data_IF_675066077807
#
_entry.id   IF_675066077807
#
_cell.length_a   1.000
_cell.length_b   1.000
_cell.length_c   1.000
_cell.angle_alpha   90.00
_cell.angle_beta   90.00
_cell.angle_gamma   90.00
#
_symmetry.space_group_name_H-M   'P 1'
#
loop_
_entity.id
_entity.type
_entity.pdbx_description
1 polymer ?
#
# COMPACT_ATOMS: atom_id res chain seq x y z
N UNK A 1 -13.36 -18.90 -10.20
CA UNK A 1 -14.28 -18.03 -11.32
C UNK A 1 -13.87 -17.24 -11.97
N UNK A 2 -12.68 -16.55 -11.95
CA UNK A 2 -12.10 -15.77 -13.48
C UNK A 2 -11.97 -16.80 -14.83
N UNK A 3 -11.66 -17.77 -14.20
CA UNK A 3 -11.15 -19.04 -15.28
C UNK A 3 -12.03 -19.56 -16.18
N UNK A 4 -13.20 -19.68 -15.08
CA UNK A 4 -14.63 -19.93 -15.32
C UNK A 4 -15.16 -18.85 -16.37
N UNK A 5 -15.10 -18.07 -15.91
CA UNK A 5 -15.53 -16.94 -16.93
C UNK A 5 -15.28 -16.45 -18.20
N UNK A 6 -13.38 -16.86 -18.08
CA UNK A 6 -12.95 -16.46 -19.37
C UNK A 6 -13.47 -17.92 -20.36
N UNK A 7 -12.93 -19.34 -19.69
CA UNK A 7 -13.59 -20.17 -20.63
C UNK A 7 -14.99 -20.39 -21.24
N UNK A 8 -15.78 -19.62 -20.54
CA UNK A 8 -17.32 -19.72 -21.08
C UNK A 8 -17.19 -18.64 -22.19
N UNK A 9 -16.45 -17.00 -21.72
CA UNK A 9 -16.58 -15.88 -22.77
C UNK A 9 -15.79 -16.93 -24.25
N UNK A 10 -14.70 -17.38 -24.29
CA UNK A 10 -14.32 -17.98 -25.49
C UNK A 10 -14.51 -19.36 -26.00
N UNK A 11 -15.35 -20.18 -25.13
CA UNK A 11 -16.15 -21.25 -25.65
C UNK A 11 -16.73 -20.98 -27.00
N UNK A 12 -17.30 -19.85 -27.57
CA UNK A 12 -17.36 -20.35 -28.75
C UNK A 12 -16.82 -20.05 -29.86
N UNK A 13 -15.64 -19.72 -29.63
CA UNK A 13 -14.11 -19.11 -30.57
C UNK A 13 -13.36 -20.34 -30.61
N UNK A 14 -13.33 -21.39 -29.24
CA UNK A 14 -12.03 -22.79 -29.54
C UNK A 14 -12.42 -23.49 -30.46
N UNK A 15 -13.86 -24.00 -31.00
CA UNK A 15 -13.81 -23.94 -32.17
C UNK A 15 -13.95 -23.22 -33.80
N UNK A 16 -13.69 -21.95 -33.37
CA UNK A 16 -13.75 -21.86 -34.78
C UNK A 16 -12.34 -21.06 -35.43
N UNK A 17 -11.17 -20.75 -33.94
CA UNK A 17 -9.96 -20.20 -34.20
C UNK A 17 -9.26 -21.57 -33.47
N UNK A 18 -7.51 -21.63 -33.83
CA UNK A 18 -6.56 -22.32 -33.58
C UNK A 18 -6.65 -21.77 -31.79
N UNK A 19 -5.49 -22.18 -31.64
CA UNK A 19 -5.00 -21.70 -30.24
C UNK A 19 -4.13 -21.01 -30.59
N UNK A 20 -3.43 -20.71 -31.43
CA UNK A 20 -1.70 -19.51 -31.74
C UNK A 20 -3.00 -18.05 -32.49
N UNK A 21 -4.14 -18.21 -32.81
CA UNK A 21 -4.88 -17.04 -33.30
C UNK A 21 -5.71 -16.62 -31.83
N UNK A 22 -5.94 -17.58 -31.01
CA UNK A 22 -6.48 -16.98 -29.66
C UNK A 22 -5.81 -16.28 -28.68
N UNK A 23 -4.56 -16.67 -28.96
CA UNK A 23 -3.40 -16.09 -28.22
C UNK A 23 -2.89 -14.30 -28.71
N UNK A 24 -3.49 -13.89 -29.66
CA UNK A 24 -3.12 -12.91 -30.24
C UNK A 24 -3.55 -11.46 -29.84
N UNK A 25 -5.04 -11.67 -29.38
CA UNK A 25 -5.33 -10.56 -28.58
C UNK A 25 -4.73 -10.30 -27.38
N UNK A 26 -4.55 -11.62 -26.45
CA UNK A 26 -4.29 -10.81 -25.15
C UNK A 26 -2.66 -10.73 -25.37
N UNK A 27 -2.11 -10.96 -26.20
CA UNK A 27 -0.82 -10.68 -26.57
C UNK A 27 -0.52 -9.13 -27.02
N UNK A 28 -1.61 -8.87 -27.65
CA UNK A 28 -1.26 -7.25 -28.09
C UNK A 28 -1.85 -6.39 -26.60
N UNK A 29 -2.88 -6.70 -25.97
CA UNK A 29 -3.21 -6.29 -24.70
C UNK A 29 -2.06 -6.32 -23.74
N UNK A 30 -0.72 -7.19 -23.45
CA UNK A 30 -0.08 -7.73 -22.79
C UNK A 30 1.06 -6.40 -23.02
N UNK A 31 1.12 -6.39 -24.51
CA UNK A 31 2.51 -5.41 -25.24
C UNK A 31 1.80 -4.02 -24.79
N UNK A 32 0.12 -3.51 -24.71
CA UNK A 32 0.24 -2.24 -24.50
C UNK A 32 0.65 -1.93 -23.12
N UNK A 33 0.27 -3.43 -22.05
CA UNK A 33 0.65 -3.13 -20.68
C UNK A 33 2.01 -2.47 -20.53
N UNK A 34 2.84 -3.26 -21.01
CA UNK A 34 4.07 -3.52 -21.49
C UNK A 34 5.04 -1.93 -21.39
N UNK A 35 3.96 -1.20 -22.12
CA UNK A 35 4.66 -0.03 -22.84
C UNK A 35 4.11 1.02 -21.87
N UNK A 36 2.45 1.10 -21.38
CA UNK A 36 2.65 1.79 -20.30
C UNK A 36 3.45 1.60 -19.03
N UNK A 37 3.75 0.43 -18.54
CA UNK A 37 4.89 0.12 -17.34
C UNK A 37 5.76 1.08 -17.98
N UNK A 38 6.71 0.74 -18.75
CA UNK A 38 7.88 1.28 -19.27
C UNK A 38 8.04 3.13 -19.31
N UNK A 39 6.86 3.64 -19.31
CA UNK A 39 6.67 4.69 -19.53
C UNK A 39 6.73 5.21 -18.13
N UNK A 40 5.74 4.72 -17.42
CA UNK A 40 5.19 5.40 -15.89
C UNK A 40 5.69 4.49 -14.50
N UNK A 41 6.31 3.28 -14.62
CA UNK A 41 6.39 2.15 -13.77
C UNK A 41 7.84 1.45 -13.69
N UNK A 42 8.92 2.07 -14.32
CA UNK A 42 10.51 1.08 -14.56
C UNK A 42 10.33 0.23 -13.56
N UNK A 43 10.15 0.09 -12.34
CA UNK A 43 10.86 -0.91 -11.50
C UNK A 43 9.70 -2.22 -11.70
N UNK A 44 8.90 -2.14 -12.99
CA UNK A 44 7.72 -3.50 -12.94
C UNK A 44 8.10 -3.78 -14.56
N UNK A 45 9.55 -3.70 -14.99
CA UNK A 45 9.50 -4.07 -16.04
C UNK A 45 9.81 -5.44 -16.35
N UNK A 46 9.75 -6.26 -15.63
CA UNK A 46 9.70 -7.53 -15.37
C UNK A 46 8.31 -8.24 -15.75
N UNK A 47 7.09 -7.26 -16.05
CA UNK A 47 5.71 -7.71 -16.64
C UNK A 47 6.01 -7.94 -18.41
N UNK A 48 6.92 -7.66 -18.76
CA UNK A 48 7.73 -8.17 -20.08
C UNK A 48 8.34 -9.72 -20.56
N UNK A 49 8.19 -10.37 -19.56
CA UNK A 49 8.44 -11.19 -19.18
C UNK A 49 7.72 -12.89 -19.91
N UNK A 50 6.24 -12.72 -19.54
CA UNK A 50 4.69 -13.06 -20.27
C UNK A 50 5.19 -13.31 -21.81
N UNK A 51 5.20 -11.78 -22.13
CA UNK A 51 5.72 -11.40 -23.49
C UNK A 51 6.50 -12.66 -24.77
N UNK A 52 7.40 -12.90 -23.84
CA UNK A 52 9.14 -13.70 -24.17
C UNK A 52 7.96 -15.30 -24.26
N UNK A 53 7.66 -15.63 -23.57
CA UNK A 53 7.31 -17.10 -23.25
C UNK A 53 5.81 -17.00 -24.32
N UNK A 54 5.19 -16.29 -24.37
CA UNK A 54 4.70 -16.58 -25.62
C UNK A 54 4.51 -16.45 -26.85
N UNK A 55 5.77 -15.53 -26.87
CA UNK A 55 6.80 -15.69 -28.43
C UNK A 55 6.95 -16.57 -28.69
N UNK A 56 8.19 -17.26 -27.70
CA UNK A 56 8.31 -19.02 -27.48
C UNK A 56 7.61 -19.41 -28.15
N UNK A 57 5.78 -19.70 -27.70
CA UNK A 57 5.09 -20.51 -28.11
C UNK A 57 4.34 -20.48 -28.84
N UNK A 58 4.28 -19.06 -29.70
CA UNK A 58 3.95 -19.15 -31.19
C UNK A 58 5.11 -20.04 -31.66
N UNK A 59 6.79 -19.27 -31.55
CA UNK A 59 7.49 -19.96 -32.67
C UNK A 59 7.66 -21.51 -32.21
N UNK A 60 6.96 -22.16 -31.38
CA UNK A 60 7.10 -23.54 -31.21
C UNK A 60 5.77 -24.09 -32.06
N UNK A 61 4.95 -23.38 -32.65
CA UNK A 61 3.41 -23.71 -33.21
C UNK A 61 4.04 -23.84 -34.75
N UNK A 62 5.43 -23.38 -34.85
CA UNK A 62 5.67 -23.05 -36.31
C UNK A 62 6.83 -24.18 -36.77
N UNK A 63 7.39 -24.72 -35.35
CA UNK A 63 8.13 -26.08 -35.85
C UNK A 63 7.38 -27.51 -35.62
N UNK A 64 6.57 -27.69 -34.88
CA UNK A 64 5.47 -28.65 -34.50
C UNK A 64 4.00 -28.54 -35.27
N UNK A 65 3.61 -29.74 -35.37
CA UNK A 65 2.22 -29.89 -36.13
C UNK A 65 1.06 -29.13 -34.92
N UNK A 66 0.26 -28.20 -35.13
CA UNK A 66 -0.27 -27.66 -34.44
C UNK A 66 -1.63 -28.17 -33.33
N UNK A 67 -1.56 -30.13 -33.98
CA UNK A 67 -2.70 -30.98 -33.80
C UNK A 67 -1.38 -31.84 -32.66
N UNK A 68 -0.23 -31.78 -32.39
CA UNK A 68 0.68 -32.31 -32.44
C UNK A 68 0.56 -32.60 -30.51
N UNK A 69 0.58 -33.36 -29.77
CA UNK A 69 1.31 -33.80 -28.40
C UNK A 69 2.15 -33.08 -28.10
N UNK A 70 3.38 -32.87 -28.91
CA UNK A 70 4.45 -32.60 -28.64
C UNK A 70 4.51 -30.92 -28.73
N UNK A 71 3.91 -30.62 -29.23
CA UNK A 71 3.60 -28.94 -29.09
C UNK A 71 2.78 -28.81 -27.48
N UNK A 72 2.00 -29.15 -27.70
CA UNK A 72 0.91 -29.28 -26.38
C UNK A 72 1.88 -29.12 -25.01
N UNK A 73 3.10 -30.08 -25.12
CA UNK A 73 3.78 -29.94 -23.49
C UNK A 73 4.96 -29.03 -23.82
N UNK A 74 5.36 -28.60 -25.19
CA UNK A 74 5.93 -27.47 -25.32
C UNK A 74 5.24 -26.09 -24.27
N UNK A 75 3.87 -26.04 -24.71
CA UNK A 75 3.02 -24.94 -24.06
C UNK A 75 3.16 -25.29 -22.75
N UNK A 76 2.69 -26.66 -22.43
CA UNK A 76 2.62 -26.71 -21.01
C UNK A 76 3.61 -25.86 -20.38
N UNK A 77 5.10 -26.74 -20.57
CA UNK A 77 6.49 -26.30 -19.55
C UNK A 77 6.35 -24.69 -20.21
N UNK A 78 6.33 -23.96 -20.94
CA UNK A 78 6.44 -23.01 -21.44
C UNK A 78 5.75 -21.89 -20.31
N UNK A 79 4.39 -22.86 -19.92
CA UNK A 79 3.30 -21.98 -18.88
C UNK A 79 3.57 -21.79 -17.55
N UNK A 80 4.70 -22.79 -17.09
CA UNK A 80 4.88 -23.76 -15.86
C UNK A 80 5.60 -22.25 -15.07
N UNK A 81 6.51 -21.44 -15.62
CA UNK A 81 7.37 -20.11 -15.28
C UNK A 81 6.56 -19.15 -15.33
N UNK A 82 5.60 -18.92 -16.09
CA UNK A 82 4.48 -17.97 -15.96
C UNK A 82 4.00 -17.93 -14.90
N UNK A 83 3.26 -19.30 -14.18
CA UNK A 83 2.48 -19.52 -13.37
C UNK A 83 3.35 -18.81 -11.98
N UNK A 84 3.98 -19.59 -12.62
CA UNK A 84 4.80 -19.62 -10.90
C UNK A 84 5.57 -17.93 -10.57
N UNK A 85 5.91 -16.96 -11.74
CA UNK A 85 6.13 -15.89 -11.42
C UNK A 85 5.13 -14.88 -10.88
N UNK A 86 3.75 -15.32 -11.47
CA UNK A 86 2.70 -14.69 -11.10
C UNK A 86 1.96 -14.65 -9.95
N UNK A 87 1.48 -16.17 -9.34
CA UNK A 87 1.00 -16.43 -8.27
C UNK A 87 1.53 -15.65 -7.46
N UNK A 88 2.62 -15.45 -6.52
CA UNK A 88 2.65 -14.85 -5.42
C UNK A 88 2.30 -13.41 -5.63
N UNK A 89 2.44 -13.19 -6.53
CA UNK A 89 2.01 -11.94 -6.86
C UNK A 89 0.43 -11.48 -6.36
N UNK A 90 -0.17 -12.82 -7.05
CA UNK A 90 -2.11 -12.59 -6.86
C UNK A 90 -2.24 -12.17 -5.72
N UNK A 91 -1.47 -13.52 -5.30
CA UNK A 91 -2.02 -13.59 -3.41
C UNK A 91 -1.39 -12.41 -2.90
N UNK A 92 -0.41 -11.76 -3.12
CA UNK A 92 0.18 -10.48 -2.16
C UNK A 92 -0.52 -8.93 -2.12
N UNK A 93 -1.08 -9.25 -3.56
CA UNK A 93 -2.06 -7.82 -3.78
C UNK A 93 -3.46 -7.84 -2.69
N UNK A 94 -4.00 -8.53 -2.38
CA UNK A 94 -5.19 -8.67 -1.37
C UNK A 94 -4.29 -8.43 -0.04
N UNK A 95 -3.60 -9.02 0.13
CA UNK A 95 -2.75 -8.17 1.07
C UNK A 95 -2.07 -7.13 1.51
N UNK A 96 -1.59 -6.40 0.35
CA UNK A 96 -0.57 -5.34 0.07
C UNK A 96 -1.79 -3.79 -0.19
N UNK A 97 -2.85 -4.29 -0.77
CA UNK A 97 -3.58 -3.02 -0.66
C UNK A 97 -5.09 -3.30 0.07
N UNK A 98 -5.20 -4.48 0.62
CA UNK A 98 -6.45 -4.38 0.59
C UNK A 98 -7.36 -5.46 0.23
N UNK A 99 -8.97 -5.71 0.64
CA UNK A 99 -9.75 -6.27 -0.18
C UNK A 99 -10.47 -5.45 -0.94
N UNK A 100 -10.48 -4.41 -0.76
CA UNK A 100 -11.57 -3.54 -1.55
C UNK A 100 -10.44 -3.46 -3.02
N UNK A 101 -9.63 -4.33 -3.37
CA UNK A 101 -8.63 -3.69 -4.50
C UNK A 101 -8.52 -5.28 -4.89
N UNK A 102 -9.05 -6.01 -4.79
CA UNK A 102 -8.89 -7.66 -5.10
C UNK A 102 -9.34 -7.83 -6.95
N UNK A 103 -10.45 -6.88 -7.28
CA UNK A 103 -10.44 -6.55 -8.54
C UNK A 103 -9.26 -6.44 -9.54
N UNK A 104 -7.90 -5.63 -8.71
CA UNK A 104 -6.88 -5.70 -9.19
C UNK A 104 -5.93 -7.28 -9.37
N UNK A 105 -6.32 -8.07 -8.96
CA UNK A 105 -5.59 -9.51 -8.67
C UNK A 105 -6.70 -10.49 -9.85
N UNK A 106 -7.84 -9.97 -9.71
CA UNK A 106 -8.85 -10.99 -10.58
C UNK A 106 -8.25 -9.98 -12.07
N UNK A 107 -8.31 -8.71 -12.38
CA UNK A 107 -7.54 -8.61 -14.05
C UNK A 107 -6.26 -9.10 -14.08
N UNK A 108 -5.45 -9.05 -13.34
CA UNK A 108 -4.01 -9.87 -13.64
C UNK A 108 -4.38 -11.77 -13.77
N UNK A 109 -5.52 -12.06 -13.15
CA UNK A 109 -5.34 -13.78 -13.78
C UNK A 109 -6.30 -13.65 -14.40
N UNK A 110 -7.01 -13.04 -15.20
CA UNK A 110 -7.60 -13.19 -16.40
C UNK A 110 -6.42 -13.16 -17.31
N UNK A 111 -5.62 -11.85 -17.39
CA UNK A 111 -4.51 -11.45 -17.66
C UNK A 111 -3.53 -12.89 -18.28
N UNK A 112 -3.17 -13.60 -16.99
CA UNK A 112 -2.60 -14.57 -17.01
C UNK A 112 -3.27 -15.80 -17.34
N UNK A 113 -3.79 -15.90 -17.59
CA UNK A 113 -5.14 -17.20 -18.04
C UNK A 113 -5.47 -17.05 -19.40
N UNK A 114 -5.59 -15.85 -19.83
CA UNK A 114 -5.60 -15.56 -21.65
C UNK A 114 -4.57 -15.59 -22.27
N UNK A 115 -3.00 -16.26 -21.53
CA UNK A 115 -1.90 -16.78 -22.55
C UNK A 115 -1.86 -17.67 -22.31
N UNK A 116 -3.14 -18.68 -21.73
CA UNK A 116 -3.13 -20.25 -21.80
C UNK A 116 -3.80 -20.60 -22.49
N UNK A 117 -4.81 -20.16 -23.38
CA UNK A 117 -5.89 -20.32 -23.91
C UNK A 117 -5.18 -20.95 -25.16
N UNK A 118 -4.30 -21.52 -25.77
CA UNK A 118 -3.75 -22.13 -26.79
C UNK A 118 -3.54 -23.53 -26.23
N UNK A 119 -3.17 -23.88 -24.91
CA UNK A 119 -3.73 -25.33 -24.40
C UNK A 119 -5.49 -25.46 -24.12
N UNK A 120 -5.67 -24.67 -23.36
CA UNK A 120 -7.68 -24.99 -23.66
C UNK A 120 -8.18 -25.05 -24.69
N UNK A 121 -8.00 -24.58 -26.13
CA UNK A 121 -8.06 -24.69 -27.38
C UNK A 121 -7.96 -26.29 -27.68
N UNK A 122 -6.94 -26.60 -27.47
CA UNK A 122 -6.48 -27.99 -28.16
C UNK A 122 -7.05 -29.18 -27.22
N UNK A 123 -7.79 -28.82 -25.86
CA UNK A 123 -8.36 -29.72 -24.89
C UNK A 123 -9.51 -30.16 -25.74
N UNK A 124 -9.85 -31.44 -25.88
CA UNK A 124 -10.63 -32.77 -26.53
C UNK A 124 -12.08 -32.24 -26.14
N UNK A 125 -12.08 -32.67 -24.70
CA UNK A 125 -13.75 -32.09 -24.14
C UNK A 125 -13.87 -30.93 -23.37
N UNK A 126 -13.86 -29.62 -24.17
CA UNK A 126 -14.16 -28.65 -23.71
C UNK A 126 -15.64 -28.10 -22.97
N UNK A 127 -16.42 -28.97 -22.87
CA UNK A 127 -17.59 -29.23 -22.32
C UNK A 127 -17.39 -29.56 -20.89
N UNK A 128 -16.78 -30.50 -20.40
CA UNK A 128 -15.98 -30.74 -19.79
C UNK A 128 -15.35 -30.73 -18.65
N UNK A 129 -14.30 -30.02 -19.42
CA UNK A 129 -13.53 -28.43 -19.04
C UNK A 129 -13.96 -27.29 -18.46
N UNK A 130 -15.33 -26.75 -19.08
CA UNK A 130 -15.90 -25.80 -18.30
C UNK A 130 -16.90 -26.34 -17.13
N UNK A 131 -17.38 -27.43 -17.13
CA UNK A 131 -18.00 -28.26 -16.53
C UNK A 131 -17.27 -28.28 -15.14
N UNK A 132 -16.31 -28.92 -15.28
CA UNK A 132 -15.72 -29.08 -13.81
C UNK A 132 -14.56 -27.64 -13.28
N UNK A 133 -14.55 -26.69 -14.49
CA UNK A 133 -13.99 -25.31 -13.37
C UNK A 133 -15.34 -24.62 -12.91
N UNK A 134 -16.33 -24.86 -13.26
CA UNK A 134 -17.39 -24.34 -12.51
C UNK A 134 -18.35 -25.17 -11.44
N UNK A 135 -17.83 -26.32 -11.51
CA UNK A 135 -17.70 -26.99 -10.13
C UNK A 135 -17.21 -26.71 -8.88
N UNK A 136 -15.99 -26.72 -9.64
CA UNK A 136 -14.96 -26.10 -8.82
C UNK A 136 -15.20 -25.08 -8.20
N UNK A 137 -15.85 -23.95 -8.61
CA UNK A 137 -15.80 -22.32 -8.56
C UNK A 137 -17.19 -22.41 -7.45
N UNK A 138 -17.67 -23.55 -7.57
CA UNK A 138 -19.00 -23.31 -6.42
C UNK A 138 -18.48 -23.91 -5.16
N UNK A 139 -17.81 -24.99 -5.09
CA UNK A 139 -17.42 -25.85 -4.50
C UNK A 139 -16.20 -24.99 -3.63
N UNK A 140 -15.83 -24.11 -4.08
CA UNK A 140 -15.03 -22.71 -3.31
C UNK A 140 -15.59 -22.02 -2.62
N UNK A 141 -16.63 -21.46 -3.27
CA UNK A 141 -17.26 -20.76 -2.63
C UNK A 141 -18.03 -21.05 -1.47
N UNK A 142 -18.54 -22.18 -2.02
CA UNK A 142 -19.04 -22.83 -0.41
C UNK A 142 -18.07 -23.10 0.61
N UNK A 143 -16.92 -23.63 0.20
CA UNK A 143 -15.76 -23.62 1.31
C UNK A 143 -15.17 -22.69 1.43
N UNK A 144 -15.17 -20.76 0.79
CA UNK A 144 -15.41 -19.58 1.24
C UNK A 144 -16.21 -19.30 2.49
N UNK A 145 -17.56 -19.98 2.03
CA UNK A 145 -19.14 -19.58 2.87
C UNK A 145 -19.03 -20.07 4.24
N UNK A 146 -18.71 -21.63 4.55
CA UNK A 146 -18.05 -21.90 5.82
C UNK A 146 -17.24 -21.39 6.64
N UNK A 147 -16.08 -21.00 5.68
CA UNK A 147 -14.93 -20.57 6.38
C UNK A 147 -14.96 -18.75 6.55
N UNK A 148 -15.97 -18.48 6.52
CA UNK A 148 -16.35 -17.28 6.79
C UNK A 148 -16.16 -16.63 8.46
N UNK A 149 -15.37 -16.38 8.93
CA UNK A 149 -14.61 -15.67 9.75
C UNK A 149 -13.67 -15.38 10.20
N UNK A 150 -13.36 -14.89 11.71
CA UNK A 150 -11.97 -14.56 11.66
C UNK A 150 -11.20 -15.97 12.68
N UNK A 151 -10.45 -16.19 12.71
CA UNK A 151 -9.58 -17.45 13.64
C UNK A 151 -7.73 -16.94 14.29
N UNK A 152 -7.52 -18.01 14.30
CA UNK A 152 -6.45 -17.54 15.50
C UNK A 152 -5.35 -17.48 14.02
N UNK A 153 -5.64 -18.39 13.20
CA UNK A 153 -5.00 -17.85 11.65
C UNK A 153 -5.25 -16.92 10.52
N UNK A 154 -6.46 -16.58 10.66
CA UNK A 154 -6.80 -15.58 9.98
C UNK A 154 -7.67 -14.55 10.98
N UNK A 155 -7.11 -13.79 11.60
CA UNK A 155 -7.28 -12.57 12.41
C UNK A 155 -8.02 -11.53 11.84
N UNK A 156 -8.45 -10.95 12.79
CA UNK A 156 -9.66 -9.34 12.60
C UNK A 156 -8.47 -8.30 12.35
N UNK A 157 -8.24 -7.66 11.81
CA UNK A 157 -6.92 -6.38 11.74
C UNK A 157 -8.20 -5.28 12.67
N UNK A 158 -7.44 -4.24 13.47
CA UNK A 158 -7.84 -3.34 13.54
C UNK A 158 -7.11 -2.52 14.15
N UNK A 159 -7.02 -0.97 14.06
CA UNK A 159 -6.58 0.15 14.41
C UNK A 159 -6.55 0.66 15.37
N UNK A 160 -5.95 0.88 16.28
CA UNK A 160 -5.87 2.39 17.13
C UNK A 160 -4.82 3.69 17.17
N UNK A 161 -4.67 4.24 16.94
CA UNK A 161 -3.62 5.58 17.35
C UNK A 161 -3.88 6.23 18.66
N UNK A 162 -3.26 6.64 19.21
CA UNK A 162 -3.43 8.11 20.56
C UNK A 162 -2.97 9.50 19.56
N UNK A 163 -3.18 10.14 19.66
CA UNK A 163 -3.25 11.47 18.93
C UNK A 163 -2.87 12.65 20.16
N UNK A 164 -1.96 13.24 20.13
CA UNK A 164 -1.78 14.76 20.95
C UNK A 164 -1.76 15.95 20.43
N UNK A 165 -2.31 17.12 20.67
CA UNK A 165 -1.50 18.37 19.98
C UNK A 165 -1.02 18.85 21.64
N UNK A 166 0.04 18.61 21.43
CA UNK A 166 1.08 19.77 22.57
C UNK A 166 0.64 20.89 23.23
N UNK A 167 0.71 21.75 22.34
CA UNK A 167 0.15 22.77 22.30
C UNK A 167 -1.09 23.44 22.87
N UNK A 168 -2.30 23.07 22.72
CA UNK A 168 -3.55 23.00 23.24
C UNK A 168 -3.74 21.77 24.07
N UNK A 169 -3.17 20.93 24.27
CA UNK A 169 -3.42 19.83 25.39
C UNK A 169 -4.59 19.05 25.05
N UNK A 170 -4.36 18.92 23.86
CA UNK A 170 -6.28 17.97 23.76
C UNK A 170 -5.56 17.16 22.77
N UNK A 171 -6.34 15.69 23.01
CA UNK A 171 -5.58 14.46 23.06
C UNK A 171 -7.14 13.73 22.16
N UNK A 172 -6.81 12.38 21.35
CA UNK A 172 -7.68 11.90 20.89
C UNK A 172 -7.45 10.20 20.44
N UNK A 173 -8.16 9.76 20.65
CA UNK A 173 -8.16 8.00 20.36
C UNK A 173 -8.61 8.39 18.92
N UNK A 174 -7.88 7.45 17.44
CA UNK A 174 -8.20 7.47 16.42
C UNK A 174 -8.22 6.38 15.52
N UNK A 175 -9.41 5.87 14.58
CA UNK A 175 -9.39 4.62 14.17
C UNK A 175 -9.49 4.63 12.58
N UNK A 176 -8.94 3.87 11.83
CA UNK A 176 -9.23 3.48 10.49
C UNK A 176 -10.30 2.51 10.27
N UNK A 177 -10.25 1.84 11.17
CA UNK A 177 -11.31 0.70 11.06
C UNK A 177 -12.91 1.08 10.24
N UNK A 178 -13.34 -0.17 10.16
CA UNK A 178 -14.99 0.27 9.17
C UNK A 178 -15.73 0.02 10.15
N UNK A 179 -16.06 -1.10 10.90
CA UNK A 179 -16.67 -1.22 12.13
C UNK A 179 -15.88 -1.76 13.33
N UNK A 180 -15.78 -1.28 14.72
CA UNK A 180 -15.51 -1.29 15.66
C UNK A 180 -15.88 -2.28 16.32
N UNK A 181 -14.64 -3.32 17.59
CA UNK A 181 -15.02 -4.33 18.09
C UNK A 181 -14.60 -3.95 19.23
N UNK A 182 -14.56 -5.04 20.26
CA UNK A 182 -14.77 -4.86 21.67
C UNK A 182 -13.37 -4.29 21.81
N UNK A 183 -12.45 -3.91 21.30
CA UNK A 183 -10.78 -3.53 21.72
C UNK A 183 -11.23 -2.30 21.39
N UNK A 184 -11.57 -1.93 19.93
CA UNK A 184 -11.56 -0.57 19.87
C UNK A 184 -12.41 -0.05 20.48
N UNK A 185 -13.15 -0.22 20.88
CA UNK A 185 -14.13 0.58 21.81
C UNK A 185 -13.92 0.50 22.69
N UNK A 186 -13.37 0.26 23.84
CA UNK A 186 -12.77 0.41 25.17
C UNK A 186 -11.74 2.12 25.04
N UNK A 187 -11.56 2.40 23.63
CA UNK A 187 -10.82 3.33 23.12
C UNK A 187 -12.27 4.64 22.77
N UNK A 188 -12.58 4.08 21.99
CA UNK A 188 -13.88 5.17 21.41
C UNK A 188 -15.34 5.28 21.33
N UNK A 189 -15.00 4.27 22.20
CA UNK A 189 -17.19 4.56 23.32
C UNK A 189 -17.81 3.76 22.33
N UNK A 190 -19.29 3.54 22.23
CA UNK A 190 -20.22 2.32 21.47
C UNK A 190 -20.36 3.47 20.16
N UNK A 191 -20.25 5.07 20.18
CA UNK A 191 -20.64 6.21 19.26
C UNK A 191 -19.59 7.06 18.48
N UNK A 192 -18.33 7.06 18.44
CA UNK A 192 -17.32 7.79 18.47
C UNK A 192 -17.91 8.74 17.24
N UNK A 193 -17.38 10.25 17.44
CA UNK A 193 -17.65 10.91 16.13
C UNK A 193 -16.87 10.48 14.77
N UNK A 194 -17.32 10.97 13.58
CA UNK A 194 -16.41 10.19 12.23
C UNK A 194 -15.95 11.76 11.69
N UNK A 195 -16.00 12.68 12.20
CA UNK A 195 -15.26 13.91 12.01
C UNK A 195 -13.91 14.67 12.02
N UNK A 196 -13.33 13.72 11.57
CA UNK A 196 -11.77 13.19 11.23
C UNK A 196 -10.72 14.40 10.40
N UNK A 197 -11.99 15.23 9.21
CA UNK A 197 -11.30 16.72 8.69
C UNK A 197 -10.13 17.07 9.28
N UNK A 198 -9.84 17.18 10.60
CA UNK A 198 -8.75 18.34 11.09
C UNK A 198 -7.65 17.37 11.39
N UNK A 199 -7.54 16.07 10.93
CA UNK A 199 -6.17 15.33 11.02
C UNK A 199 -5.77 14.79 9.92
N UNK A 200 -4.70 15.74 9.42
CA UNK A 200 -3.84 15.36 7.81
C UNK A 200 -2.62 14.07 8.62
N UNK A 201 -3.02 12.71 9.07
CA UNK A 201 -2.87 11.85 8.90
C UNK A 201 -2.80 10.91 7.96
N UNK A 202 -2.94 10.90 6.28
CA UNK A 202 -3.15 10.36 5.55
C UNK A 202 -2.09 8.91 5.59
N UNK A 203 -2.22 7.80 5.67
CA UNK A 203 -1.87 6.72 5.21
C UNK A 203 -0.90 6.63 3.96
N UNK A 204 -0.11 5.37 3.51
CA UNK A 204 0.76 5.52 2.15
C UNK A 204 -0.89 5.23 0.92
N UNK A 205 -1.48 4.53 1.32
CA UNK A 205 -2.90 4.42 0.10
C UNK A 205 -3.81 5.24 0.84
N UNK A 206 -3.70 6.27 1.04
CA UNK A 206 -5.15 7.54 1.35
C UNK A 206 -5.85 6.91 2.08
N UNK A 207 -5.95 6.00 2.60
CA UNK A 207 -6.52 6.01 3.90
C UNK A 207 -6.97 6.81 4.75
N UNK A 208 -7.91 7.47 5.06
CA UNK A 208 -8.20 8.18 6.34
C UNK A 208 -8.62 7.70 7.75
N UNK A 209 -8.53 8.03 8.79
CA UNK A 209 -8.91 7.86 9.79
C UNK A 209 -10.61 7.59 9.77
N UNK A 210 -11.37 7.08 10.21
CA UNK A 210 -12.76 6.90 10.34
C UNK A 210 -13.79 7.43 11.84
N UNK A 211 -12.76 7.14 12.41
CA UNK A 211 -13.52 7.41 13.89
C UNK A 211 -12.89 8.12 15.09
N UNK A 212 -12.82 9.05 15.71
CA UNK A 212 -12.36 9.93 16.72
C UNK A 212 -13.14 9.79 17.52
N UNK A 213 -12.62 9.89 19.15
CA UNK A 213 -13.05 10.00 19.90
C UNK A 213 -12.17 11.13 20.99
N UNK A 214 -12.67 12.13 21.77
CA UNK A 214 -11.55 12.79 22.73
C UNK A 214 -11.19 12.54 23.82
N UNK A 215 -9.63 12.49 24.64
CA UNK A 215 -9.30 11.58 25.65
C UNK A 215 -9.08 12.34 26.46
N UNK A 216 -8.51 12.13 27.45
CA UNK A 216 -7.79 13.17 29.00
C UNK A 216 -6.14 12.79 28.20
N UNK A 217 -5.64 14.02 28.06
CA UNK A 217 -4.47 14.83 27.82
C UNK A 217 -3.40 13.97 28.62
N UNK A 218 -2.36 13.23 27.95
CA UNK A 218 -1.48 12.41 28.86
C UNK A 218 -0.14 13.35 28.30
N UNK A 219 0.89 13.50 29.75
CA UNK A 219 2.27 14.56 29.13
C UNK A 219 2.93 13.30 28.71
N UNK A 220 3.07 12.59 27.53
CA UNK A 220 3.88 12.21 26.90
C UNK A 220 5.46 13.28 26.65
N UNK A 221 6.56 12.74 27.21
CA UNK A 221 7.64 13.50 26.50
C UNK A 221 7.87 13.84 24.79
N UNK A 222 7.90 14.96 24.46
CA UNK A 222 8.17 15.44 23.36
C UNK A 222 9.38 15.95 22.88
N UNK A 223 10.17 15.25 21.56
CA UNK A 223 11.23 16.46 21.39
C UNK A 223 11.46 17.65 21.88
N UNK A 224 13.11 17.92 21.80
CA UNK A 224 13.42 19.30 22.21
C UNK A 224 13.52 19.82 20.91
N UNK A 225 13.00 21.31 20.43
CA UNK A 225 13.37 21.89 18.99
C UNK A 225 14.50 23.38 19.56
N UNK A 226 15.43 23.15 19.03
CA UNK A 226 16.37 24.24 19.50
C UNK A 226 16.52 24.74 17.77
N UNK A 227 16.73 26.41 17.97
CA UNK A 227 16.85 27.13 16.40
C UNK A 227 18.35 27.26 16.52
N UNK A 228 19.26 27.17 15.89
CA UNK A 228 20.58 26.99 15.44
C UNK A 228 20.90 28.12 14.81
N UNK A 229 20.36 28.65 14.32
CA UNK A 229 20.74 29.87 13.35
C UNK A 229 19.51 30.36 12.53
N UNK A 230 18.91 31.32 12.57
CA UNK A 230 18.24 32.09 11.81
C UNK A 230 18.72 33.25 11.36
N UNK A 231 19.00 33.63 10.42
CA UNK A 231 19.27 35.22 9.45
C UNK A 231 18.35 35.29 8.01
N UNK A 232 18.40 36.13 7.97
CA UNK A 232 18.12 36.96 6.30
C UNK A 232 18.89 37.59 5.48
N UNK A 233 18.42 37.26 4.85
CA UNK A 233 19.68 37.42 3.58
C UNK A 233 18.72 38.04 2.22
N UNK A 234 18.95 39.94 2.43
CA UNK A 234 17.78 39.92 1.20
C UNK A 234 16.70 39.38 0.97
N UNK A 235 16.06 38.76 0.47
CA UNK A 235 14.60 37.87 0.63
C UNK A 235 14.23 36.66 0.71
N UNK A 236 15.61 35.90 1.11
CA UNK A 236 15.53 34.79 1.57
C UNK A 236 16.17 34.67 2.99
N UNK A 237 15.30 33.59 4.00
CA UNK A 237 15.82 33.32 5.25
C UNK A 237 16.13 32.17 5.59
N UNK A 238 17.28 32.25 5.89
CA UNK A 238 18.01 30.87 6.47
C UNK A 238 17.92 30.43 7.82
N UNK A 239 17.54 29.39 8.03
CA UNK A 239 16.85 28.60 9.37
C UNK A 239 17.47 26.61 9.57
N UNK A 240 18.39 27.12 10.68
CA UNK A 240 19.05 25.94 10.94
C UNK A 240 18.21 25.29 12.17
N UNK A 241 17.55 24.38 12.17
CA UNK A 241 17.07 23.23 13.22
C UNK A 241 17.73 22.24 13.95
N UNK A 242 17.78 22.08 15.24
CA UNK A 242 17.83 20.88 16.03
C UNK A 242 17.02 20.32 16.67
N UNK A 243 16.52 19.05 16.19
CA UNK A 243 15.45 18.32 16.89
C UNK A 243 16.02 17.12 17.67
N UNK A 244 15.98 17.22 18.78
CA UNK A 244 16.42 16.16 20.43
C UNK A 244 15.54 15.23 20.49
N UNK A 245 15.31 13.84 20.11
CA UNK A 245 14.21 13.04 20.63
C UNK A 245 14.17 12.85 22.04
N UNK A 246 13.10 12.97 23.14
CA UNK A 246 13.49 12.78 24.83
C UNK A 246 12.78 11.19 24.73
N UNK A 247 12.38 10.51 23.74
CA UNK A 247 11.91 9.31 23.79
C UNK A 247 12.45 8.58 22.45
N UNK A 248 12.29 7.31 22.41
CA UNK A 248 12.17 6.73 21.11
C UNK A 248 11.17 6.77 19.79
N UNK A 249 11.69 7.58 19.02
CA UNK A 249 10.79 8.06 17.84
C UNK A 249 10.86 6.81 16.54
N UNK A 250 9.84 6.60 15.84
CA UNK A 250 9.92 5.86 14.35
C UNK A 250 9.69 6.63 13.32
N UNK A 251 9.10 7.93 13.12
CA UNK A 251 9.13 8.51 12.49
C UNK A 251 9.03 10.10 12.80
N UNK A 252 9.57 11.46 11.97
CA UNK A 252 9.57 12.57 12.39
C UNK A 252 8.99 13.01 10.81
N UNK A 253 7.85 14.29 10.98
CA UNK A 253 7.68 14.90 9.79
C UNK A 253 7.37 16.31 10.40
N UNK A 254 8.05 17.16 9.37
CA UNK A 254 7.77 18.74 9.55
C UNK A 254 6.82 19.10 8.70
N UNK A 255 5.71 19.50 8.91
CA UNK A 255 4.64 20.00 7.98
C UNK A 255 4.59 22.14 8.04
N UNK A 256 3.66 21.83 6.78
CA UNK A 256 3.74 23.59 7.13
C UNK A 256 2.48 24.16 6.24
N UNK A 257 1.83 25.23 6.78
CA UNK A 257 0.34 25.45 6.71
C UNK A 257 0.12 25.70 5.09
N UNK A 258 1.48 26.76 4.51
CA UNK A 258 1.34 27.51 3.28
C UNK A 258 2.21 26.44 2.26
N UNK A 259 2.34 27.04 1.31
CA UNK A 259 2.41 26.31 -0.02
C UNK A 259 3.90 26.66 0.16
N UNK A 260 5.16 26.79 0.85
CA UNK A 260 6.74 27.22 1.34
C UNK A 260 7.71 26.57 0.35
N UNK A 261 8.05 27.43 -0.63
CA UNK A 261 9.36 26.88 -1.53
C UNK A 261 10.51 27.10 -1.39
N UNK A 262 11.19 25.45 -1.12
CA UNK A 262 12.50 25.73 -0.24
C UNK A 262 13.53 25.85 -1.76
N UNK A 263 14.50 27.10 -1.06
CA UNK A 263 15.42 27.12 -2.49
C UNK A 263 16.54 25.85 -1.95
N UNK A 264 16.76 25.61 -0.94
CA UNK A 264 17.20 24.51 -0.27
C UNK A 264 17.30 23.64 1.10
N UNK A 265 16.85 22.51 1.31
CA UNK A 265 16.87 21.88 2.40
C UNK A 265 17.99 20.79 2.23
N UNK A 266 18.10 20.80 3.70
CA UNK A 266 19.44 19.61 3.91
C UNK A 266 18.53 18.99 5.10
N UNK A 267 18.93 17.19 5.45
CA UNK A 267 18.93 16.87 6.65
C UNK A 267 20.25 16.02 7.11
N UNK A 268 20.57 16.51 8.00
CA UNK A 268 22.14 15.70 8.83
C UNK A 268 23.22 16.08 7.78
N UNK A 269 23.43 17.09 7.28
CA UNK A 269 24.15 17.41 5.97
C UNK A 269 24.18 17.13 4.62
N UNK A 270 23.01 16.06 4.35
CA UNK A 270 22.58 15.91 2.95
C UNK A 270 21.61 16.42 2.35
N UNK A 271 21.94 17.04 1.24
CA UNK A 271 21.17 18.07 0.83
C UNK A 271 20.39 17.00 -0.20
N UNK A 272 19.07 17.64 -0.58
CA UNK A 272 18.01 17.29 -1.42
C UNK A 272 17.79 17.59 -2.27
N UNK A 273 17.66 16.87 -3.66
CA UNK A 273 17.59 17.68 -4.39
C UNK A 273 16.40 17.96 -5.10
N UNK A 274 16.67 19.21 -5.65
CA UNK A 274 14.56 20.33 -6.16
C UNK A 274 13.84 19.41 -6.57
N UNK A 275 14.16 18.50 -7.47
CA UNK A 275 13.08 17.71 -8.31
C UNK A 275 12.59 16.61 -7.30
N UNK A 276 13.04 16.87 -5.93
CA UNK A 276 12.33 15.50 -4.43
C UNK A 276 11.42 16.70 -3.75
N UNK A 277 11.37 18.10 -3.94
CA UNK A 277 10.59 18.80 -3.53
C UNK A 277 9.08 18.37 -3.48
N UNK A 278 8.48 17.48 -3.69
CA UNK A 278 7.32 17.95 -3.96
C UNK A 278 6.47 17.77 -2.38
N UNK A 279 5.94 19.13 -2.10
CA UNK A 279 5.03 20.01 -1.16
C UNK A 279 3.93 19.05 -1.32
N UNK A 280 3.22 17.98 -0.91
CA UNK A 280 1.86 17.43 -1.13
C UNK A 280 1.53 17.59 -0.09
N UNK A 281 0.36 18.73 0.21
CA UNK A 281 -0.57 18.40 1.40
C UNK A 281 -0.17 19.20 2.78
N UNK A 282 0.98 20.26 2.45
CA UNK A 282 1.92 20.90 3.72
C UNK A 282 2.90 20.24 4.33
N UNK A 283 3.08 18.98 3.47
CA UNK A 283 4.30 18.00 4.40
C UNK A 283 5.66 18.16 3.69
N UNK A 284 6.73 19.06 4.63
CA UNK A 284 7.85 19.51 3.76
C UNK A 284 8.59 18.21 3.93
N UNK A 285 8.95 17.44 4.88
CA UNK A 285 10.21 16.01 5.30
C UNK A 285 9.32 15.39 6.32
N UNK A 286 9.79 14.63 5.65
CA UNK A 286 9.32 13.02 6.28
C UNK A 286 10.68 12.45 6.66
N UNK A 287 11.44 12.29 8.12
CA UNK A 287 12.31 11.49 8.41
C UNK A 287 12.32 10.44 9.23
N UNK A 288 13.11 9.24 9.00
CA UNK A 288 12.90 7.89 9.81
C UNK A 288 14.21 8.18 10.53
N UNK A 289 14.43 8.08 12.27
CA UNK A 289 15.82 8.38 12.84
C UNK A 289 16.33 6.93 12.86
N UNK A 290 17.28 6.67 12.57
CA UNK A 290 18.07 5.47 13.21
C UNK A 290 18.50 5.52 14.45
N UNK A 291 18.59 4.26 15.11
CA UNK A 291 18.69 4.48 16.18
C UNK A 291 19.76 4.59 17.05
N UNK A 292 20.68 5.14 16.03
CA UNK A 292 21.44 6.12 16.80
C UNK A 292 21.28 7.23 16.94
N UNK A 293 20.51 7.92 16.11
CA UNK A 293 20.30 9.35 16.36
C UNK A 293 19.78 10.51 17.37
N UNK A 294 20.58 10.53 17.78
CA UNK A 294 20.25 11.54 19.28
C UNK A 294 20.22 13.07 18.87
N UNK A 295 19.99 13.47 17.76
CA UNK A 295 19.77 14.75 17.17
C UNK A 295 19.64 14.73 15.61
N UNK A 296 18.46 15.53 15.32
CA UNK A 296 18.10 15.66 13.90
C UNK A 296 18.41 17.12 13.64
N UNK A 297 19.52 17.47 13.00
CA UNK A 297 19.49 18.22 12.49
C UNK A 297 19.18 18.59 10.79
N UNK A 298 18.38 20.01 10.58
CA UNK A 298 17.90 20.69 9.76
C UNK A 298 17.90 21.44 8.96
N UNK A 299 18.64 21.95 7.91
CA UNK A 299 18.61 23.25 7.23
C UNK A 299 18.10 23.43 6.05
N UNK A 300 16.97 24.63 6.60
CA UNK A 300 16.02 25.16 5.92
C UNK A 300 16.65 26.35 4.80
N UNK A 301 16.40 26.94 3.46
CA UNK A 301 16.40 28.13 3.08
C UNK A 301 15.23 28.33 2.09
N UNK A 302 14.63 29.79 2.28
CA UNK A 302 13.25 29.85 2.16
C UNK A 302 12.90 31.27 1.80
N UNK A 303 11.93 31.46 1.25
CA UNK A 303 11.19 33.18 0.88
C UNK A 303 11.01 34.04 2.24
N UNK A 304 11.41 35.28 2.54
CA UNK A 304 11.34 35.42 4.07
C UNK A 304 9.81 36.39 4.24
N UNK A 305 9.18 36.27 3.10
CA UNK A 305 7.87 36.90 3.01
C UNK A 305 6.72 36.22 3.48
N UNK A 306 6.98 34.70 3.68
CA UNK A 306 6.04 33.47 3.69
C UNK A 306 6.22 33.76 5.47
N UNK A 307 4.86 33.89 5.96
CA UNK A 307 5.03 32.92 7.53
C UNK A 307 5.03 31.76 7.90
N UNK A 308 6.64 31.74 8.43
CA UNK A 308 6.78 30.25 8.67
C UNK A 308 6.45 29.34 9.45
N UNK A 309 5.10 29.03 10.02
CA UNK A 309 4.62 28.36 10.95
C UNK A 309 4.62 26.96 10.73
N UNK A 310 5.72 26.16 11.42
CA UNK A 310 5.87 24.79 10.99
C UNK A 310 5.20 23.85 12.48
N UNK A 311 4.72 22.65 11.92
CA UNK A 311 4.33 21.99 12.84
C UNK A 311 5.27 20.26 12.28
N UNK A 312 5.78 20.21 13.75
CA UNK A 312 6.28 19.07 13.85
C UNK A 312 5.24 17.79 14.43
N UNK A 313 5.52 16.94 13.76
CA UNK A 313 4.71 15.49 14.24
C UNK A 313 5.66 14.34 14.28
N UNK A 314 6.00 13.67 15.58
CA UNK A 314 6.30 12.68 15.87
C UNK A 314 5.38 11.61 16.39
N UNK A 315 6.07 10.84 15.44
CA UNK A 315 5.44 9.09 15.60
C UNK A 315 6.24 8.10 16.27
N UNK A 316 5.49 7.51 17.25
CA UNK A 316 5.88 6.25 17.80
C UNK A 316 5.21 4.97 17.84
N UNK A 317 6.09 3.41 17.75
CA UNK A 317 4.93 2.80 17.47
C UNK A 317 4.89 1.82 18.82
N UNK A 318 5.01 2.52 20.04
CA UNK A 318 4.98 2.17 21.78
C UNK A 318 3.85 1.80 22.14
N UNK A 319 2.60 2.30 21.55
CA UNK A 319 1.18 2.44 22.23
C UNK A 319 0.90 1.24 23.51
N UNK A 320 1.25 -0.02 22.79
CA UNK A 320 0.90 -1.00 23.46
C UNK A 320 1.94 -1.92 24.29
N UNK A 321 3.01 -0.88 24.50
CA UNK A 321 3.77 -0.98 25.66
C UNK A 321 4.33 0.40 26.64
N UNK A 322 3.54 1.25 26.26
CA UNK A 322 3.82 2.71 26.72
C UNK A 322 3.06 2.63 28.42
N UNK A 323 4.00 2.75 29.46
CA UNK A 323 3.34 2.81 31.02
C UNK A 323 2.05 3.90 30.92
N UNK A 324 2.20 5.00 30.47
CA UNK A 324 1.44 6.10 30.36
C UNK A 324 0.17 5.30 30.24
N UNK A 325 0.15 4.11 29.25
CA UNK A 325 -1.34 3.59 28.57
C UNK A 325 -2.04 2.60 29.92
N UNK A 326 -2.89 2.26 29.93
CA UNK A 326 -3.15 0.91 30.84
C UNK A 326 -5.07 0.26 30.10
N UNK A 327 -4.81 -0.76 29.23
CA UNK A 327 -5.66 -1.14 28.38
C UNK A 327 -5.83 -2.98 28.38
N UNK A 328 -6.67 -3.32 28.06
CA UNK A 328 -7.31 -4.99 27.93
C UNK A 328 -6.28 -4.99 26.33
N UNK A 329 -5.40 -6.29 26.50
CA UNK A 329 -4.69 -6.40 24.76
C UNK A 329 -6.12 -7.06 23.82
N UNK A 330 -5.38 -6.92 23.01
CA UNK A 330 -6.29 -7.78 22.09
C UNK A 330 -6.45 -8.77 21.97
N UNK A 331 -7.60 -9.41 21.65
CA UNK A 331 -7.82 -11.20 21.83
C UNK A 331 -6.90 -11.64 21.04
N UNK A 332 -6.78 -13.28 20.64
CA UNK A 332 -5.74 -14.08 19.81
C UNK A 332 -6.69 -13.99 18.53
N UNK A 333 -7.80 -13.65 17.96
CA UNK A 333 -8.69 -13.78 17.07
C UNK A 333 -8.02 -12.21 16.38
N UNK A 334 -7.55 -11.18 16.87
CA UNK A 334 -7.31 -10.23 16.28
C UNK A 334 -5.81 -9.91 15.73
N UNK A 335 -5.59 -8.50 14.92
CA UNK A 335 -4.50 -8.30 14.66
C UNK A 335 -4.41 -7.03 14.24
N UNK A 336 -2.57 -6.06 14.98
CA UNK A 336 -3.02 -4.97 14.33
C UNK A 336 -3.11 -4.88 12.53
N UNK A 337 -3.78 -3.88 12.28
CA UNK A 337 -4.21 -3.88 10.97
C UNK A 337 -2.87 -3.27 10.04
N UNK A 338 -2.68 -3.81 9.10
CA UNK A 338 -1.62 -3.86 8.35
C UNK A 338 -1.31 -2.45 7.42
N UNK A 339 0.03 -1.73 7.28
CA UNK A 339 0.22 -1.04 5.74
C UNK A 339 -0.92 0.68 6.51
N UNK A 340 -1.17 0.54 7.57
CA UNK A 340 -1.62 1.95 8.17
C UNK A 340 -0.72 2.02 9.23
N UNK A 341 -1.00 3.47 9.95
CA UNK A 341 -0.15 3.62 11.53
C UNK A 341 -1.00 3.23 12.02
N UNK A 342 -0.47 2.63 12.89
CA UNK A 342 -1.27 1.68 13.88
C UNK A 342 -0.77 1.23 14.98
N UNK A 343 -1.28 1.08 16.82
CA UNK A 343 -0.62 0.98 17.87
C UNK A 343 0.23 2.02 18.14
N UNK A 344 0.04 3.47 17.71
CA UNK A 344 0.69 4.31 17.74
C UNK A 344 0.63 5.86 18.26
N UNK A 345 1.49 6.20 18.95
CA UNK A 345 1.38 7.69 19.72
C UNK A 345 1.82 8.21 18.54
N UNK A 346 1.09 9.28 18.26
CA UNK A 346 1.03 10.80 17.32
C UNK A 346 1.50 12.37 18.56
N UNK A 347 2.46 12.50 18.25
CA UNK A 347 2.47 13.86 18.91
C UNK A 347 2.83 14.83 18.02
N UNK A 348 2.09 16.21 18.08
CA UNK A 348 1.86 17.49 17.30
C UNK A 348 2.75 18.70 18.24
N UNK A 349 3.23 18.66 17.66
CA UNK A 349 3.65 20.09 18.46
C UNK A 349 4.02 21.15 16.94
N UNK A 350 3.62 22.88 17.40
CA UNK A 350 3.89 23.76 16.87
C UNK A 350 5.19 24.24 16.68
N UNK A 351 6.19 24.93 15.31
CA UNK A 351 7.36 25.61 15.63
C UNK A 351 7.40 26.65 15.64
N UNK A 352 7.22 27.49 16.40
CA UNK A 352 7.32 29.36 15.49
C UNK A 352 8.71 29.44 15.56
N UNK A 353 9.31 30.23 14.22
CA UNK A 353 10.30 30.67 13.79
C UNK A 353 10.50 32.58 13.61
#
# INVERSE_FOLDING_TARGET
>A
LNLFCLLLIYRPFFNKYSGVNLIIFPLLFWIIINLLISLFLKGAAYFIIPVYFVLFSILAAFVFDLKSNKLMIVWTCLSIPLIYMFAPQLKMFPVGLGLKNLFISSVLLILVFSLLLPIFSNYSNKKHMISLTGLTTLLLFFMAFINNGFDEENKKPNSIVYYTDIDKAESFWMSYDQNLDDFTKQFLGENPSTDVKKFISRSKYSTSYRYINETNYRNIASSTVEVLTDSVYGNKRKVSLSIIPQRKINSLQIMTKDSLVFDSLAVQNVFLKKENFKINSGRVLTYIPSFNDKRVVIDMVFDNKLNSEFNLIETSFDLMTNTNFNFKPRSKLMMPMPFVTNDAIILSKNISL
#
